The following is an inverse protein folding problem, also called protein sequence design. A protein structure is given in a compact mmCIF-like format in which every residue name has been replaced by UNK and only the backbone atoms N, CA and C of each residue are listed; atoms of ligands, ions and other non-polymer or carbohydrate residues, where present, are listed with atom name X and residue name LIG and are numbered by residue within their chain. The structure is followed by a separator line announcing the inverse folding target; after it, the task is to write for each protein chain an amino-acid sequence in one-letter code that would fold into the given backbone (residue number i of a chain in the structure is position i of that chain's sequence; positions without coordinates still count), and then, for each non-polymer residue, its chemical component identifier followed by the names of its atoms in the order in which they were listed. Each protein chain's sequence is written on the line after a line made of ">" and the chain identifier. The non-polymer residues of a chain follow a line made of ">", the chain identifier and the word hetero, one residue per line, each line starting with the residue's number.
data_IF_437212924485
#
_entry.id   IF_437212924485
#
_cell.length_a   1.000
_cell.length_b   1.000
_cell.length_c   1.000
_cell.angle_alpha   90.00
_cell.angle_beta   90.00
_cell.angle_gamma   90.00
#
_symmetry.space_group_name_H-M   'P 1'
#
loop_
_entity.id
_entity.type
_entity.pdbx_description
1 polymer ?
#
# COMPACT_ATOMS: atom_id res chain seq x y z
N UNK A 1 -33.47 -24.63 4.01
CA UNK A 1 -32.08 -23.88 3.29
C UNK A 1 -32.90 -22.59 4.31
N UNK A 2 -31.42 -22.51 4.93
CA UNK A 2 -31.79 -20.84 6.32
C UNK A 2 -31.97 -19.49 5.31
N UNK A 3 -32.46 -18.49 5.97
CA UNK A 3 -33.06 -17.14 5.50
C UNK A 3 -31.55 -16.94 5.09
N UNK A 4 -30.47 -17.10 5.82
CA UNK A 4 -29.22 -16.40 5.56
C UNK A 4 -28.53 -16.75 4.28
N UNK A 5 -29.20 -18.11 3.64
CA UNK A 5 -28.14 -18.97 2.89
C UNK A 5 -27.55 -17.94 1.22
N UNK A 6 -28.63 -16.83 1.26
CA UNK A 6 -28.89 -15.74 -0.31
C UNK A 6 -28.11 -15.29 0.41
N UNK A 7 -27.69 -14.55 1.55
CA UNK A 7 -26.85 -13.02 2.02
C UNK A 7 -25.21 -13.93 2.28
N UNK A 8 -25.35 -14.51 3.08
CA UNK A 8 -23.80 -15.75 2.53
C UNK A 8 -23.19 -16.13 1.25
N UNK A 9 -24.13 -16.19 0.55
CA UNK A 9 -23.51 -16.37 -1.07
C UNK A 9 -22.82 -15.10 -1.39
N UNK A 10 -23.68 -13.95 -1.11
CA UNK A 10 -23.92 -12.53 -2.10
C UNK A 10 -22.18 -12.14 -1.57
N UNK A 11 -22.55 -12.29 0.32
CA UNK A 11 -21.02 -11.85 0.84
C UNK A 11 -19.54 -12.46 -0.06
N UNK A 12 -19.72 -14.04 -0.11
CA UNK A 12 -18.93 -14.56 -0.93
C UNK A 12 -18.26 -14.05 -2.22
N UNK A 13 -19.67 -14.28 -2.90
CA UNK A 13 -19.43 -13.24 -3.91
C UNK A 13 -18.39 -11.91 -3.75
N UNK A 14 -18.72 -10.69 -3.09
CA UNK A 14 -18.33 -9.55 -2.83
C UNK A 14 -17.09 -9.81 -2.39
N UNK A 15 -16.41 -10.99 -2.03
CA UNK A 15 -15.17 -11.13 -1.06
C UNK A 15 -14.12 -11.64 -2.18
N UNK A 16 -14.73 -12.57 -3.11
CA UNK A 16 -14.17 -13.39 -4.46
C UNK A 16 -13.70 -12.37 -5.51
N UNK A 17 -14.83 -11.32 -5.65
CA UNK A 17 -14.43 -9.91 -6.22
C UNK A 17 -13.11 -9.41 -5.50
N UNK A 18 -13.33 -8.58 -4.43
CA UNK A 18 -12.27 -7.90 -3.74
C UNK A 18 -10.76 -8.71 -4.09
N UNK A 19 -11.09 -9.99 -3.94
CA UNK A 19 -9.84 -10.65 -3.50
C UNK A 19 -9.09 -10.86 -4.93
N UNK A 20 -9.91 -10.76 -6.29
CA UNK A 20 -9.48 -10.78 -7.84
C UNK A 20 -8.78 -9.51 -8.27
N UNK A 21 -8.83 -8.51 -7.18
CA UNK A 21 -7.71 -7.48 -7.82
C UNK A 21 -8.07 -7.07 -8.46
N UNK A 22 -6.71 -6.85 -9.75
CA UNK A 22 -6.88 -5.76 -11.22
C UNK A 22 -7.80 -7.07 -12.18
N UNK A 23 -7.71 -8.32 -11.63
CA UNK A 23 -8.65 -9.46 -12.13
C UNK A 23 -7.40 -10.04 -13.46
N UNK A 24 -7.20 -11.55 -13.63
CA UNK A 24 -6.35 -12.77 -14.06
C UNK A 24 -5.31 -11.97 -15.11
N UNK A 25 -5.95 -11.59 -15.46
CA UNK A 25 -5.23 -10.86 -16.49
C UNK A 25 -3.87 -9.64 -16.57
N UNK A 26 -4.72 -8.76 -15.46
CA UNK A 26 -3.78 -7.93 -14.91
C UNK A 26 -2.73 -8.57 -13.86
N UNK A 27 -2.73 -9.07 -12.99
CA UNK A 27 -2.15 -10.09 -12.06
C UNK A 27 -0.78 -11.14 -12.66
N UNK A 28 -1.49 -11.68 -13.70
CA UNK A 28 -0.62 -12.27 -14.49
C UNK A 28 0.43 -11.26 -15.36
N UNK A 29 0.36 -10.35 -15.88
CA UNK A 29 1.20 -9.75 -16.19
C UNK A 29 2.24 -8.80 -15.83
N UNK A 30 1.25 -8.95 -14.76
CA UNK A 30 2.20 -8.04 -12.88
C UNK A 30 2.98 -9.28 -12.18
N UNK A 31 2.67 -10.40 -12.44
CA UNK A 31 3.67 -11.53 -11.70
C UNK A 31 4.84 -12.10 -13.12
N UNK A 32 4.27 -11.56 -14.38
CA UNK A 32 4.87 -11.72 -15.61
C UNK A 32 6.42 -11.05 -15.63
N UNK A 33 6.40 -9.99 -15.00
CA UNK A 33 7.75 -8.93 -14.65
C UNK A 33 8.10 -9.08 -13.23
N UNK A 34 8.02 -10.48 -12.70
CA UNK A 34 8.59 -10.93 -11.54
C UNK A 34 8.35 -9.93 -10.56
N UNK A 35 6.88 -9.46 -10.29
CA UNK A 35 6.50 -8.40 -9.33
C UNK A 35 5.54 -9.45 -8.57
N UNK A 36 5.06 -9.26 -7.16
CA UNK A 36 4.07 -9.58 -6.57
C UNK A 36 3.40 -8.72 -6.21
N UNK A 37 1.92 -9.33 -6.59
CA UNK A 37 0.91 -8.01 -5.99
C UNK A 37 0.80 -8.14 -4.55
N UNK A 38 0.08 -7.00 -4.21
CA UNK A 38 -0.08 -6.71 -2.93
C UNK A 38 -0.50 -7.79 -1.93
N UNK A 39 -1.48 -8.73 -2.49
CA UNK A 39 -1.82 -10.22 -1.34
C UNK A 39 -0.57 -10.61 -1.09
N UNK A 40 0.16 -11.00 -2.33
CA UNK A 40 1.42 -12.47 -2.26
C UNK A 40 2.69 -11.26 -1.52
N UNK A 41 2.65 -10.10 -1.61
CA UNK A 41 3.61 -9.60 -0.96
C UNK A 41 3.13 -9.21 0.77
N UNK A 42 2.22 -9.21 1.35
CA UNK A 42 1.45 -9.08 2.73
C UNK A 42 2.09 -11.14 3.22
N UNK A 43 1.11 -11.80 2.43
CA UNK A 43 1.57 -13.02 2.81
C UNK A 43 3.21 -13.97 2.69
N UNK A 44 3.94 -13.08 2.04
CA UNK A 44 5.39 -13.01 1.82
C UNK A 44 5.78 -12.76 3.48
N UNK A 45 5.59 -11.25 3.87
CA UNK A 45 6.02 -10.74 5.00
C UNK A 45 6.02 -11.05 6.25
N UNK A 46 4.53 -11.56 6.28
CA UNK A 46 4.23 -12.15 7.51
C UNK A 46 3.62 -13.75 8.02
N UNK A 47 3.57 -14.06 9.13
CA UNK A 47 3.95 -15.62 9.35
C UNK A 47 2.93 -16.12 9.43
N UNK A 48 2.69 -17.06 8.49
CA UNK A 48 2.05 -18.20 7.68
C UNK A 48 0.35 -18.14 8.59
N UNK A 49 -1.14 -18.31 7.92
CA UNK A 49 -1.96 -18.01 8.29
C UNK A 49 -1.84 -17.38 9.39
N UNK A 50 -1.47 -16.31 9.99
CA UNK A 50 -1.66 -14.69 10.47
C UNK A 50 -2.34 -14.04 10.34
N UNK A 51 -2.41 -13.89 8.88
CA UNK A 51 -3.00 -12.40 8.25
C UNK A 51 -4.22 -12.07 8.34
N UNK A 52 -5.05 -11.24 9.13
CA UNK A 52 -6.35 -10.56 8.78
C UNK A 52 -6.51 -9.39 8.10
N UNK A 53 -7.55 -9.34 7.37
CA UNK A 53 -7.52 -8.29 6.44
C UNK A 53 -9.04 -7.58 6.74
N UNK A 54 -8.55 -6.46 6.99
CA UNK A 54 -8.67 -5.32 7.59
C UNK A 54 -9.74 -4.16 5.88
N UNK A 55 -10.75 -3.77 5.49
CA UNK A 55 -11.58 -3.38 5.04
C UNK A 55 -11.37 -4.07 3.74
N UNK A 56 -11.92 -5.39 3.32
CA UNK A 56 -11.77 -6.30 2.19
C UNK A 56 -12.99 -5.66 1.24
N UNK A 57 -13.92 -5.38 1.71
CA UNK A 57 -15.26 -4.99 1.01
C UNK A 57 -15.25 -3.02 1.09
N UNK A 58 -14.09 -2.83 0.95
CA UNK A 58 -14.09 -1.27 0.98
C UNK A 58 -14.07 -0.52 -0.37
N UNK A 59 -14.95 0.72 -1.05
CA UNK A 59 -14.70 1.06 -2.30
C UNK A 59 -15.47 0.36 -3.82
N UNK A 60 -15.35 1.04 -4.50
CA UNK A 60 -16.24 0.37 -5.40
C UNK A 60 -15.26 -0.20 -6.50
N UNK A 61 -14.10 -0.16 -6.44
CA UNK A 61 -12.86 -1.18 -6.55
C UNK A 61 -12.60 -2.17 -6.09
N UNK A 62 -12.05 -3.73 -6.28
CA UNK A 62 -11.51 -4.46 -5.31
C UNK A 62 -10.36 -4.04 -4.33
N UNK A 63 -10.77 -4.00 -3.16
CA UNK A 63 -10.05 -3.40 -1.91
C UNK A 63 -9.30 -1.88 -1.62
N UNK A 64 -10.58 -1.42 -2.89
CA UNK A 64 -9.87 0.23 -3.00
C UNK A 64 -8.51 0.37 -3.96
N UNK A 65 -7.72 -0.60 -3.99
CA UNK A 65 -6.84 -0.48 -4.41
C UNK A 65 -5.04 -0.25 -3.24
N UNK A 66 -6.05 -0.89 -2.04
CA UNK A 66 -5.11 -1.14 -0.86
C UNK A 66 -5.62 -2.43 -0.14
N UNK A 67 -4.75 -3.21 -0.03
CA UNK A 67 -4.10 -4.58 1.02
C UNK A 67 -4.38 -3.61 2.51
N UNK A 68 -5.36 -3.99 3.56
CA UNK A 68 -4.94 -3.62 4.96
C UNK A 68 -4.93 -4.11 5.93
N UNK A 69 -4.44 -4.73 7.06
CA UNK A 69 -4.27 -5.62 8.06
C UNK A 69 -3.62 -5.71 8.89
N UNK A 70 -3.82 -7.28 9.50
CA UNK A 70 -3.17 -7.18 11.00
C UNK A 70 -2.41 -8.72 10.88
N UNK A 71 -1.20 -9.10 11.53
CA UNK A 71 -0.67 -10.31 11.32
C UNK A 71 0.80 -10.32 12.24
N UNK A 72 1.18 -11.48 12.27
CA UNK A 72 2.39 -11.60 12.97
C UNK A 72 3.56 -11.42 12.00
N UNK A 73 4.63 -11.15 12.47
CA UNK A 73 6.28 -11.38 11.87
C UNK A 73 7.19 -11.75 13.46
N UNK A 74 7.60 -12.91 13.04
CA UNK A 74 8.62 -13.83 14.19
C UNK A 74 7.62 -13.89 15.41
N UNK A 75 5.97 -14.14 15.58
CA UNK A 75 5.37 -14.20 16.24
C UNK A 75 5.04 -12.54 16.95
N UNK A 76 5.06 -11.30 16.41
CA UNK A 76 5.30 -10.55 17.00
C UNK A 76 3.75 -9.76 15.96
N UNK A 77 3.00 -8.76 16.87
CA UNK A 77 2.15 -8.09 16.12
C UNK A 77 2.40 -7.14 15.26
N UNK A 78 1.73 -6.91 13.93
CA UNK A 78 2.36 -5.98 13.08
C UNK A 78 0.62 -5.02 12.17
N UNK A 79 0.30 -3.84 11.94
CA UNK A 79 -0.13 -3.58 11.34
C UNK A 79 0.73 -3.62 10.25
N UNK A 80 -0.16 -4.09 8.56
CA UNK A 80 0.46 -3.62 7.21
C UNK A 80 -1.01 -2.97 6.24
N UNK A 81 0.06 -2.55 5.69
CA UNK A 81 -0.75 -1.93 4.29
C UNK A 81 0.07 -2.27 2.95
N UNK A 82 -0.36 -2.67 2.27
CA UNK A 82 0.16 -2.90 0.92
C UNK A 82 -0.81 -2.38 -0.47
N UNK A 83 0.22 -1.47 -1.08
CA UNK A 83 -0.43 -1.39 -2.64
C UNK A 83 -1.32 -1.75 -3.58
N UNK A 84 -2.19 -1.44 -4.46
CA UNK A 84 -1.83 -3.04 -5.67
C UNK A 84 -2.13 -2.11 -7.15
N UNK A 85 -0.93 -2.28 -8.05
CA UNK A 85 -1.06 -1.84 -9.10
C UNK A 85 -2.27 -2.03 -9.83
N UNK A 86 -2.19 -3.19 -9.66
CA UNK A 86 -3.76 -3.88 -11.09
C UNK A 86 -4.76 -3.48 -10.79
N UNK A 87 -4.79 -2.55 -9.71
CA UNK A 87 -6.14 -1.79 -9.12
C UNK A 87 -6.29 -0.55 -9.32
N UNK A 88 -6.74 0.13 -10.63
CA UNK A 88 -6.16 1.51 -10.81
C UNK A 88 -5.11 2.31 -11.03
N UNK A 89 -3.80 1.59 -10.86
CA UNK A 89 -2.61 2.03 -10.67
C UNK A 89 -2.02 1.94 -9.35
N UNK A 90 -2.82 1.72 -8.22
CA UNK A 90 -2.79 1.27 -6.72
C UNK A 90 -2.86 2.89 -6.73
N UNK A 91 -3.63 3.40 -6.88
CA UNK A 91 -4.28 5.08 -6.64
C UNK A 91 -5.04 5.14 -5.57
N UNK A 92 -4.79 6.35 -4.84
CA UNK A 92 -5.36 6.53 -3.59
C UNK A 92 -6.36 7.22 -3.58
N UNK A 93 -7.31 7.08 -3.21
CA UNK A 93 -8.80 7.37 -3.55
C UNK A 93 -9.27 7.44 -1.26
N UNK A 94 -10.74 7.70 -1.86
CA UNK A 94 -11.68 7.96 0.00
C UNK A 94 -11.42 6.44 0.43
N UNK A 95 -11.61 5.59 -0.38
CA UNK A 95 -11.44 4.27 0.45
C UNK A 95 -10.02 3.69 1.10
N UNK A 96 -9.41 3.92 0.19
CA UNK A 96 -8.12 3.70 0.38
C UNK A 96 -7.02 4.47 1.35
N UNK A 97 -7.42 5.70 1.34
CA UNK A 97 -7.36 6.92 2.81
C UNK A 97 -7.92 6.42 3.81
N UNK A 98 -9.10 6.25 4.09
CA UNK A 98 -9.53 5.70 5.42
C UNK A 98 -9.07 4.40 5.57
N UNK A 99 -9.25 3.34 4.78
CA UNK A 99 -8.36 2.10 5.31
C UNK A 99 -6.67 2.53 5.66
N UNK A 100 -5.75 3.42 5.08
CA UNK A 100 -4.62 3.66 5.57
C UNK A 100 -4.78 4.21 6.76
N UNK A 101 -5.79 5.55 6.95
CA UNK A 101 -5.82 5.67 8.57
C UNK A 101 -6.05 5.32 9.60
N UNK A 102 -7.30 4.01 9.39
CA UNK A 102 -8.10 3.12 10.34
C UNK A 102 -6.33 2.12 10.48
N UNK A 103 -5.42 1.68 9.64
CA UNK A 103 -4.21 1.08 10.20
C UNK A 103 -3.19 1.23 10.76
N UNK A 104 -3.19 2.80 10.50
CA UNK A 104 -2.18 3.81 11.61
C UNK A 104 -2.72 4.48 12.86
N UNK A 105 -4.42 4.51 12.59
CA UNK A 105 -4.84 4.89 14.00
C UNK A 105 -4.65 3.17 15.02
N UNK A 106 -4.94 1.77 14.71
CA UNK A 106 -4.99 0.92 15.20
C UNK A 106 -3.30 0.80 15.43
N UNK A 107 -2.20 1.08 14.81
CA UNK A 107 -1.14 0.99 15.43
C UNK A 107 -0.77 1.91 16.61
N UNK A 108 -1.08 2.74 16.45
CA UNK A 108 -1.00 3.99 17.63
C UNK A 108 -1.18 3.30 18.34
N UNK A 109 -2.96 2.82 18.51
CA UNK A 109 -3.88 2.32 19.99
C UNK A 109 -3.02 1.21 20.46
N UNK A 110 -2.53 0.03 19.48
CA UNK A 110 -2.00 -1.42 20.07
C UNK A 110 -0.53 -1.26 20.25
N UNK A 111 0.53 -0.40 19.83
CA UNK A 111 1.43 -0.05 20.57
C UNK A 111 2.23 -1.10 19.81
N UNK A 112 1.45 -1.05 18.15
CA UNK A 112 2.66 -2.13 17.38
C UNK A 112 3.51 -1.50 16.10
N UNK A 113 4.06 -2.29 15.82
CA UNK A 113 4.90 -1.21 14.44
C UNK A 113 3.85 -1.13 13.31
N UNK A 114 3.94 -0.69 12.13
CA UNK A 114 3.15 -0.02 10.90
C UNK A 114 3.94 -0.40 10.09
N UNK A 115 3.87 -1.03 9.05
CA UNK A 115 4.57 -1.72 7.84
C UNK A 115 3.44 -1.13 6.44
N UNK A 116 4.56 -0.20 5.66
CA UNK A 116 3.78 0.06 4.03
C UNK A 116 4.43 -0.60 2.91
N UNK A 117 3.95 -1.02 2.51
CA UNK A 117 3.96 -2.01 1.04
C UNK A 117 3.55 -0.88 -0.37
N UNK A 118 4.40 0.11 -0.53
CA UNK A 118 4.24 0.91 -1.51
C UNK A 118 4.15 0.37 -3.12
N UNK A 119 3.25 0.55 -3.92
CA UNK A 119 3.44 0.69 -5.24
C UNK A 119 2.07 1.19 -6.05
N UNK A 120 2.17 2.27 -6.35
CA UNK A 120 0.76 3.72 -6.73
C UNK A 120 1.33 4.51 -7.53
N UNK A 121 0.38 4.93 -8.51
CA UNK A 121 0.04 6.14 -9.09
C UNK A 121 0.36 7.59 -8.57
N UNK A 122 -0.16 7.48 -7.13
CA UNK A 122 -0.42 8.94 -6.27
C UNK A 122 -1.89 8.94 -5.97
N UNK A 123 -2.61 9.95 -5.79
CA UNK A 123 -4.07 10.63 -5.76
C UNK A 123 -4.78 9.89 -6.94
N UNK A 124 -6.04 9.54 -6.31
CA UNK A 124 -7.16 9.28 -7.63
C UNK A 124 -8.02 9.97 -7.67
N UNK A 125 -8.49 10.80 -8.68
CA UNK A 125 -9.85 11.36 -8.44
C UNK A 125 -10.79 10.75 -7.92
N UNK A 126 -11.82 11.30 -7.78
CA UNK A 126 -12.96 10.37 -7.26
C UNK A 126 -13.52 9.86 -8.28
N UNK A 127 -14.04 8.75 -7.94
CA UNK A 127 -14.70 7.95 -8.81
C UNK A 127 -16.71 8.45 -8.80
N UNK A 128 -17.15 8.06 -10.08
CA UNK A 128 -18.50 8.65 -9.97
C UNK A 128 -19.29 7.83 -8.85
N UNK A 129 -20.04 8.65 -7.63
CA UNK A 129 -21.05 8.30 -6.73
C UNK A 129 -19.87 7.84 -5.85
N UNK A 130 -18.48 7.90 -5.82
CA UNK A 130 -17.77 8.20 -4.78
C UNK A 130 -18.48 8.25 -3.28
N UNK A 131 -18.42 7.53 -2.02
CA UNK A 131 -18.46 8.22 -0.89
C UNK A 131 -17.07 8.84 -0.16
N UNK A 132 -17.35 9.73 0.08
CA UNK A 132 -17.09 10.93 0.81
C UNK A 132 -16.14 10.26 2.22
N UNK A 133 -15.24 10.02 2.37
CA UNK A 133 -14.65 9.72 4.03
C UNK A 133 -13.99 10.80 4.99
N UNK A 134 -14.46 10.86 5.99
CA UNK A 134 -13.94 11.70 6.85
C UNK A 134 -12.69 11.66 6.85
N UNK A 135 -11.78 10.29 6.63
CA UNK A 135 -10.43 9.95 6.77
C UNK A 135 -9.69 9.99 5.42
N UNK A 136 -10.25 11.08 4.61
CA UNK A 136 -9.33 11.38 3.32
C UNK A 136 -9.88 12.83 3.21
N UNK A 137 -8.01 13.43 2.96
CA UNK A 137 -6.74 12.77 3.07
C UNK A 137 -6.28 12.93 3.72
N UNK A 138 -6.45 12.79 4.95
CA UNK A 138 -6.03 12.72 6.33
C UNK A 138 -5.17 11.52 6.43
N UNK A 139 -4.89 10.62 5.78
CA UNK A 139 -4.22 9.77 6.24
C UNK A 139 -3.03 9.62 6.84
N UNK A 140 -1.95 10.68 5.85
CA UNK A 140 -0.89 11.07 5.81
C UNK A 140 -0.43 11.48 7.51
N UNK A 141 -1.42 12.71 7.65
CA UNK A 141 -1.48 13.20 8.76
C UNK A 141 -1.40 11.98 10.28
N UNK A 142 -2.24 11.29 10.06
CA UNK A 142 -2.45 10.41 10.88
C UNK A 142 -1.27 9.31 11.19
N UNK A 143 -0.71 9.05 10.02
CA UNK A 143 0.51 8.40 9.60
C UNK A 143 2.02 9.10 10.81
N UNK A 144 1.74 10.30 10.31
CA UNK A 144 2.94 11.15 10.65
C UNK A 144 2.85 10.99 12.50
N UNK A 145 1.51 11.13 12.86
CA UNK A 145 1.65 11.36 14.34
C UNK A 145 2.33 9.90 15.12
N UNK A 146 2.15 8.74 14.24
CA UNK A 146 3.31 7.71 14.65
C UNK A 146 4.66 7.99 15.34
N UNK A 147 5.02 8.90 14.62
CA UNK A 147 6.72 9.41 14.61
C UNK A 147 6.85 9.55 16.49
N UNK A 148 8.24 8.76 16.27
CA UNK A 148 8.56 8.55 18.27
C UNK A 148 7.60 7.58 19.00
N UNK A 149 6.66 7.08 18.42
CA UNK A 149 5.67 6.40 19.61
C UNK A 149 5.30 4.74 18.59
N UNK A 150 5.39 4.31 17.81
CA UNK A 150 5.50 2.97 16.86
C UNK A 150 6.53 2.98 15.99
N UNK A 151 7.23 2.05 15.49
CA UNK A 151 8.06 1.48 14.47
C UNK A 151 7.25 2.22 13.72
N UNK A 152 7.49 2.72 12.30
CA UNK A 152 6.87 3.20 10.95
C UNK A 152 7.71 2.46 9.96
N UNK A 153 7.84 1.64 9.06
CA UNK A 153 8.79 0.97 7.93
C UNK A 153 8.08 1.17 6.47
N UNK A 154 8.30 1.54 5.67
CA UNK A 154 7.97 1.62 4.47
C UNK A 154 8.95 0.80 3.24
N UNK A 155 8.69 -0.13 2.68
CA UNK A 155 8.95 -0.71 1.54
C UNK A 155 8.24 -0.07 0.27
N UNK A 156 9.48 0.08 -0.38
CA UNK A 156 9.14 0.68 -2.21
C UNK A 156 9.21 -0.33 -3.04
N UNK A 157 8.17 -0.93 -3.69
CA UNK A 157 8.42 -1.86 -4.77
C UNK A 157 7.62 -1.82 -5.81
N UNK A 158 7.68 -0.48 -6.54
CA UNK A 158 7.70 -0.55 -7.77
C UNK A 158 7.26 1.52 -7.73
N UNK A 159 6.76 2.07 -9.06
CA UNK A 159 6.24 3.23 -9.25
C UNK A 159 5.91 3.22 -7.80
N UNK A 160 6.20 4.73 -7.02
CA UNK A 160 5.20 5.54 -6.02
C UNK A 160 5.54 6.61 -5.92
N UNK A 161 4.69 7.69 -6.48
CA UNK A 161 4.80 9.31 -6.68
C UNK A 161 3.93 9.91 -5.57
N UNK A 162 3.59 10.80 -5.34
CA UNK A 162 2.84 11.91 -5.09
C UNK A 162 2.24 11.63 -3.04
N UNK A 163 0.89 11.20 -3.00
CA UNK A 163 0.53 10.92 -1.99
C UNK A 163 0.45 9.53 -1.38
N UNK A 164 1.26 8.71 -2.12
CA UNK A 164 1.48 7.59 -1.64
C UNK A 164 3.19 7.32 -1.23
N UNK A 165 3.93 7.92 -2.23
CA UNK A 165 5.52 8.01 -1.42
C UNK A 165 6.11 9.05 -0.27
N UNK A 166 4.79 9.92 -0.02
CA UNK A 166 5.51 10.85 0.81
C UNK A 166 5.33 10.02 2.43
N UNK A 167 4.91 8.83 2.62
CA UNK A 167 5.06 7.68 3.52
C UNK A 167 6.58 7.64 4.00
N UNK A 168 7.25 7.47 2.92
CA UNK A 168 8.70 6.73 3.22
C UNK A 168 9.57 7.80 3.50
N UNK A 169 9.81 9.25 3.74
CA UNK A 169 10.30 10.08 4.26
C UNK A 169 9.72 10.51 5.94
N UNK A 170 8.38 9.63 6.24
CA UNK A 170 8.07 10.13 7.00
C UNK A 170 8.27 8.55 8.31
N UNK A 171 8.62 7.72 7.51
CA UNK A 171 9.21 6.18 8.15
C UNK A 171 10.34 6.75 9.13
N UNK A 172 10.30 5.58 9.94
CA UNK A 172 11.54 5.32 10.70
C UNK A 172 12.40 4.95 10.15
N UNK A 173 12.29 3.80 9.02
CA UNK A 173 12.92 2.61 8.05
C UNK A 173 12.37 3.12 6.23
N UNK A 174 12.77 3.34 5.53
CA UNK A 174 12.73 3.09 3.98
C UNK A 174 13.26 1.88 3.77
N UNK A 175 13.12 0.83 3.04
CA UNK A 175 13.73 0.17 1.87
C UNK A 175 13.11 0.26 0.41
N UNK A 176 14.10 -0.04 -0.47
CA UNK A 176 13.70 0.10 -2.23
C UNK A 176 14.11 -0.90 -2.95
N UNK A 177 13.25 -2.10 -3.65
CA UNK A 177 13.80 -2.58 -4.10
C UNK A 177 14.68 -2.06 -5.75
N UNK A 178 15.62 -2.81 -5.69
CA UNK A 178 16.82 -2.56 -7.18
C UNK A 178 15.51 -2.25 -8.50
N UNK A 179 14.96 -2.75 -8.52
CA UNK A 179 14.00 -2.27 -9.86
C UNK A 179 13.30 -0.88 -9.95
N UNK A 180 12.97 -0.41 -8.90
CA UNK A 180 12.64 1.17 -8.99
C UNK A 180 13.31 1.83 -8.72
N UNK A 181 15.26 1.79 -9.19
CA UNK A 181 15.90 2.74 -9.24
C UNK A 181 16.49 2.46 -10.93
N UNK A 182 15.57 1.41 -11.21
CA UNK A 182 16.05 1.27 -12.69
C UNK A 182 14.90 1.82 -14.02
N UNK A 183 13.86 2.28 -13.38
CA UNK A 183 12.62 3.37 -14.36
C UNK A 183 12.44 4.17 -14.40
N UNK A 184 13.37 5.00 -15.11
CA UNK A 184 13.80 6.50 -16.04
C UNK A 184 14.08 5.92 -17.18
N UNK A 185 14.07 5.80 -18.43
CA UNK A 185 14.75 5.82 -19.68
C UNK A 185 16.17 6.59 -19.90
N UNK A 186 16.33 7.68 -18.61
CA UNK A 186 17.78 8.38 -18.49
C UNK A 186 18.41 7.77 -16.95
N UNK A 187 17.93 6.43 -16.42
CA UNK A 187 18.75 6.08 -15.72
C UNK A 187 18.84 6.60 -14.02
N UNK A 188 17.60 7.33 -13.87
CA UNK A 188 17.44 8.18 -12.48
C UNK A 188 16.20 7.39 -11.50
N UNK A 189 16.91 7.19 -10.24
CA UNK A 189 16.10 6.85 -9.41
C UNK A 189 14.45 7.90 -9.12
N UNK A 190 13.29 8.01 -9.61
CA UNK A 190 12.33 8.91 -9.18
C UNK A 190 11.54 8.47 -8.32
N UNK A 191 12.16 9.10 -6.63
CA UNK A 191 10.90 9.33 -6.10
C UNK A 191 10.77 10.57 -6.13
N UNK A 192 9.65 10.74 -7.07
CA UNK A 192 9.20 11.86 -7.71
C UNK A 192 8.21 12.44 -6.52
N UNK A 193 8.58 14.11 -5.78
CA UNK A 193 8.25 14.73 -5.25
C UNK A 193 8.02 16.01 -6.31
N UNK A 194 6.74 15.97 -6.98
CA UNK A 194 6.75 16.89 -7.79
C UNK A 194 6.55 18.12 -7.21
N UNK A 195 6.80 18.76 -6.59
CA UNK A 195 6.32 20.16 -6.36
C UNK A 195 7.08 20.82 -7.51
N UNK A 196 5.71 21.42 -8.13
CA UNK A 196 5.72 22.45 -8.95
C UNK A 196 6.51 23.81 -8.68
N UNK A 197 7.94 23.94 -8.82
CA UNK A 197 8.62 25.02 -8.77
C UNK A 197 9.70 25.06 -10.38
N UNK A 198 9.82 25.42 -11.18
CA UNK A 198 10.63 25.45 -12.57
C UNK A 198 11.78 25.71 -11.96
N UNK A 199 13.05 24.71 -11.88
CA UNK A 199 14.09 24.66 -12.01
C UNK A 199 14.83 23.46 -11.70
N UNK A 200 16.16 23.04 -12.75
CA UNK A 200 16.73 21.71 -12.78
C UNK A 200 17.41 22.10 -11.50
N UNK A 201 17.06 20.97 -10.73
CA UNK A 201 17.99 20.26 -9.43
C UNK A 201 18.58 19.69 -9.64
N UNK A 202 19.85 19.59 -10.19
CA UNK A 202 21.04 18.80 -10.14
C UNK A 202 21.83 19.02 -8.56
N UNK A 203 20.89 18.22 -7.95
CA UNK A 203 21.69 17.88 -6.46
C UNK A 203 21.48 16.55 -5.98
N UNK A 204 21.98 16.14 -5.23
CA UNK A 204 22.00 15.09 -4.29
C UNK A 204 21.19 14.91 -3.13
N UNK A 205 20.29 14.16 -3.07
CA UNK A 205 19.49 13.56 -2.25
C UNK A 205 20.32 13.13 -0.62
N UNK A 206 20.23 14.33 0.44
CA UNK A 206 21.13 13.70 1.30
C UNK A 206 20.64 12.63 2.15
N UNK A 207 21.30 11.58 1.69
CA UNK A 207 22.10 10.57 2.47
C UNK A 207 21.29 10.27 3.68
N UNK A 208 19.48 9.81 3.71
CA UNK A 208 18.98 9.00 4.81
C UNK A 208 18.14 7.87 3.99
N UNK A 209 18.53 7.53 3.00
CA UNK A 209 18.10 6.35 2.44
C UNK A 209 18.85 5.19 2.48
N UNK A 210 18.27 4.24 3.45
CA UNK A 210 19.48 2.71 3.38
C UNK A 210 18.28 1.98 2.33
N UNK A 211 19.10 2.01 1.34
CA UNK A 211 18.89 1.40 -0.32
C UNK A 211 19.72 -0.12 0.42
N UNK A 212 18.23 -0.93 1.14
CA UNK A 212 18.84 -2.74 1.03
C UNK A 212 18.20 -3.31 0.09
N UNK A 213 19.30 -3.83 -0.69
CA UNK A 213 18.95 -4.65 -1.84
C UNK A 213 18.17 -5.77 -0.77
N UNK A 214 16.86 -6.01 -1.14
CA UNK A 214 16.27 -7.11 -0.99
C UNK A 214 16.41 -8.72 -1.57
N UNK A 215 17.18 -8.57 -2.22
CA UNK A 215 17.32 -10.02 -3.12
C UNK A 215 16.15 -10.72 -3.81
N UNK A 216 15.30 -9.75 -3.94
CA UNK A 216 14.39 -10.32 -4.77
C UNK A 216 14.09 -11.36 -5.92
N UNK A 217 15.31 -12.18 -6.22
CA UNK A 217 15.78 -12.64 -7.26
C UNK A 217 15.26 -14.41 -6.84
N UNK A 218 13.53 -14.39 -7.65
CA UNK A 218 13.41 -15.78 -8.19
C UNK A 218 11.76 -15.73 -8.34
#
# INVERSE_FOLDING_TARGET
>A
MSEWDATRADLGTRRDAARAMGGPDKLERHHGRGKLDARARIARLLDSGTFTEIGTLVGQVPADGVVTGHGLIDGRPVMVGAEDFTVLGGSIGAGSSAKRYRIAELAGQERVPLVMLLEGAGHRPPLPDEAKSGRAPIDLQQQARLSGRVPVVTAVMGSSAGHGALIAPLSDFSVMTAQVGQCADDGRPEIGLDLEEGSAIDQPAHDMTHVVDLGVVA
#
